data_IF_912644887511
#
_entry.id   IF_912644887511
#
_cell.length_a   1.000
_cell.length_b   1.000
_cell.length_c   1.000
_cell.angle_alpha   90.00
_cell.angle_beta   90.00
_cell.angle_gamma   90.00
#
_symmetry.space_group_name_H-M   'P 1'
#
loop_
_entity.id
_entity.type
_entity.pdbx_description
1 polymer ?
#
# COMPACT_ATOMS: atom_id res chain seq x y z
N UNK A 1 -1.72 46.93 8.08
CA UNK A 1 -2.17 45.82 6.83
C UNK A 1 -0.61 45.07 6.16
N UNK A 2 0.14 45.59 5.70
CA UNK A 2 1.05 44.63 5.01
C UNK A 2 1.98 43.76 6.21
N UNK A 3 2.27 44.01 7.67
CA UNK A 3 2.46 43.46 8.47
C UNK A 3 1.58 42.16 9.14
N UNK A 4 0.50 42.32 8.69
CA UNK A 4 -0.76 41.38 8.67
C UNK A 4 -0.48 40.19 7.67
N UNK A 5 -0.75 40.94 6.59
CA UNK A 5 -0.63 40.24 5.38
C UNK A 5 0.75 38.88 5.21
N UNK A 6 1.80 39.61 5.51
CA UNK A 6 3.21 39.07 6.37
C UNK A 6 3.11 38.30 7.20
N UNK A 7 2.39 38.78 8.11
CA UNK A 7 2.08 37.20 9.09
C UNK A 7 1.16 36.28 8.86
N UNK A 8 0.30 36.22 8.17
CA UNK A 8 -0.94 35.44 7.34
C UNK A 8 0.02 34.61 6.24
N UNK A 9 0.83 34.93 5.73
CA UNK A 9 1.37 34.12 4.46
C UNK A 9 2.58 33.19 5.61
N UNK A 10 3.10 33.98 6.00
CA UNK A 10 3.90 33.05 7.08
C UNK A 10 3.73 31.99 8.24
N UNK A 11 2.81 32.35 8.81
CA UNK A 11 1.14 31.12 9.86
C UNK A 11 1.00 30.32 8.64
N UNK A 12 0.55 30.23 7.13
CA UNK A 12 -0.07 29.61 6.37
C UNK A 12 1.25 29.08 6.01
N UNK A 13 2.86 28.83 6.12
CA UNK A 13 3.45 28.14 5.40
C UNK A 13 4.33 27.76 5.79
N UNK A 14 4.17 27.61 7.29
CA UNK A 14 4.65 26.92 8.48
C UNK A 14 3.19 26.46 8.56
N UNK A 15 2.08 26.48 8.40
CA UNK A 15 1.33 25.02 8.53
C UNK A 15 0.97 24.56 7.96
N UNK A 16 1.81 24.46 6.45
CA UNK A 16 2.03 23.31 5.43
C UNK A 16 3.13 23.06 5.54
N UNK A 17 4.12 23.43 6.23
CA UNK A 17 5.43 22.78 7.07
C UNK A 17 5.12 21.58 7.79
N UNK A 18 4.24 22.13 9.20
CA UNK A 18 3.44 20.79 10.19
C UNK A 18 3.09 19.79 9.29
N UNK A 19 2.28 20.46 8.81
CA UNK A 19 1.32 19.30 7.83
C UNK A 19 2.14 18.08 6.73
N UNK A 20 3.20 18.49 6.02
CA UNK A 20 4.22 17.85 5.56
C UNK A 20 4.83 17.16 6.48
N UNK A 21 5.68 17.55 8.21
CA UNK A 21 6.46 16.67 9.01
C UNK A 21 5.56 15.50 9.51
N UNK A 22 4.21 15.61 9.37
CA UNK A 22 3.31 15.37 10.42
C UNK A 22 3.15 13.51 9.18
N UNK A 23 2.94 14.14 8.12
CA UNK A 23 3.13 13.09 7.27
C UNK A 23 3.99 11.96 6.71
N UNK A 24 5.21 12.93 6.90
CA UNK A 24 6.31 11.99 7.36
C UNK A 24 6.92 11.19 8.54
N UNK A 25 5.99 11.55 9.64
CA UNK A 25 6.23 11.24 10.84
C UNK A 25 5.29 9.53 10.96
N UNK A 26 4.23 9.98 9.99
CA UNK A 26 3.48 8.69 10.07
C UNK A 26 3.81 7.61 9.32
N UNK A 27 4.71 8.27 8.19
CA UNK A 27 5.05 7.37 7.27
C UNK A 27 6.66 6.44 8.07
N UNK A 28 7.05 7.04 8.39
CA UNK A 28 8.14 6.70 9.18
C UNK A 28 7.78 5.30 10.47
N UNK A 29 6.69 5.95 11.38
CA UNK A 29 6.07 5.46 12.06
C UNK A 29 6.13 3.74 11.19
N UNK A 30 4.67 4.14 10.55
CA UNK A 30 4.15 2.70 9.42
C UNK A 30 5.36 1.75 9.36
N UNK A 31 6.65 2.16 8.78
CA UNK A 31 7.88 1.93 8.54
C UNK A 31 8.53 0.75 9.52
N UNK A 32 7.89 1.70 10.33
CA UNK A 32 9.26 1.12 11.85
C UNK A 32 7.81 -0.44 12.80
N UNK A 33 6.48 -0.03 12.83
CA UNK A 33 5.91 -0.75 12.80
C UNK A 33 5.76 -1.97 12.06
N UNK A 34 6.09 -1.78 10.99
CA UNK A 34 6.02 -3.25 10.12
C UNK A 34 7.65 -3.86 10.55
N UNK A 35 8.64 -3.29 10.45
CA UNK A 35 10.18 -3.90 11.12
C UNK A 35 9.91 -4.58 12.06
N UNK A 36 8.95 -3.94 13.34
CA UNK A 36 8.71 -4.67 14.63
C UNK A 36 7.84 -6.10 14.47
N UNK A 37 7.13 -6.15 13.55
CA UNK A 37 6.23 -6.84 13.35
C UNK A 37 7.19 -8.39 12.47
N UNK A 38 7.81 -7.40 11.60
CA UNK A 38 8.95 -8.86 10.57
C UNK A 38 10.08 -9.66 11.54
N UNK A 39 10.38 -8.42 12.86
CA UNK A 39 11.18 -9.34 13.69
C UNK A 39 10.31 -10.38 14.71
N UNK A 40 9.58 -9.98 14.69
CA UNK A 40 8.65 -10.97 15.70
C UNK A 40 8.09 -11.82 14.93
N UNK A 41 7.58 -12.04 13.62
CA UNK A 41 7.59 -12.89 12.89
C UNK A 41 8.95 -14.06 12.65
N UNK A 42 10.03 -13.69 12.21
CA UNK A 42 11.40 -14.03 12.22
C UNK A 42 11.74 -14.86 13.39
N UNK A 43 11.04 -14.48 15.01
CA UNK A 43 11.40 -16.00 16.03
C UNK A 43 10.42 -16.61 15.85
N UNK A 44 9.48 -16.59 15.24
CA UNK A 44 8.67 -17.87 14.69
C UNK A 44 9.39 -18.84 13.32
N UNK A 45 9.48 -20.04 13.94
CA UNK A 45 9.66 -21.20 12.44
C UNK A 45 8.55 -21.11 11.62
N UNK A 46 8.94 -21.02 10.31
CA UNK A 46 7.78 -21.05 9.19
C UNK A 46 7.89 -19.91 8.36
N UNK A 47 7.24 -19.66 7.47
CA UNK A 47 6.84 -18.61 6.60
C UNK A 47 5.72 -18.29 6.64
N UNK A 48 5.78 -16.84 7.14
CA UNK A 48 4.52 -16.10 7.69
C UNK A 48 3.92 -14.46 6.49
N UNK A 49 2.77 -14.63 6.29
CA UNK A 49 2.85 -12.75 5.92
C UNK A 49 2.15 -11.79 6.84
N UNK A 50 2.75 -10.94 6.58
CA UNK A 50 3.24 -9.68 7.46
C UNK A 50 2.70 -8.18 7.16
N UNK A 51 1.98 -7.26 7.87
CA UNK A 51 1.30 -6.51 7.85
C UNK A 51 0.87 -6.05 6.35
N UNK A 52 -0.28 -7.07 6.51
CA UNK A 52 -1.23 -7.13 4.89
C UNK A 52 -1.82 -5.52 4.82
N UNK A 53 -1.76 -4.87 3.56
CA UNK A 53 -2.12 -3.31 3.40
C UNK A 53 -2.83 -3.89 2.22
N UNK A 54 -3.99 -3.44 1.67
CA UNK A 54 -4.59 -3.34 0.53
C UNK A 54 -5.83 -1.66 0.77
N UNK A 55 -5.36 -0.91 -0.35
CA UNK A 55 -6.11 0.28 -0.66
C UNK A 55 -6.56 0.63 -2.17
N UNK A 56 -7.57 0.73 -2.33
CA UNK A 56 -8.32 1.11 -3.48
C UNK A 56 -8.69 2.07 -4.02
N UNK A 57 -8.58 2.74 -5.04
CA UNK A 57 -8.54 4.08 -5.41
C UNK A 57 -8.74 4.18 -6.99
N UNK A 58 -10.34 4.13 -7.13
CA UNK A 58 -10.89 3.88 -8.05
C UNK A 58 -10.70 2.70 -8.38
N UNK A 59 -10.74 2.52 -10.08
CA UNK A 59 -10.08 1.13 -10.60
C UNK A 59 -8.36 0.68 -10.04
N UNK A 60 -7.92 1.07 -9.39
CA UNK A 60 -6.57 0.57 -9.23
C UNK A 60 -6.48 0.39 -7.37
N UNK A 61 -6.37 -1.30 -7.59
CA UNK A 61 -5.69 -2.05 -6.08
C UNK A 61 -4.37 -1.69 -6.07
N UNK A 62 -4.32 -1.09 -4.61
CA UNK A 62 -2.94 -0.93 -4.46
C UNK A 62 -2.46 -1.87 -2.89
N UNK A 63 -1.34 -2.54 -3.06
CA UNK A 63 -1.42 -3.86 -2.19
C UNK A 63 0.28 -3.82 -1.40
N UNK A 64 0.11 -4.28 -0.32
CA UNK A 64 1.72 -4.25 0.38
C UNK A 64 1.64 -4.89 1.35
N UNK A 65 2.71 -5.81 1.79
CA UNK A 65 2.60 -6.81 2.89
C UNK A 65 4.54 -7.65 2.76
N UNK A 66 4.77 -7.93 3.59
CA UNK A 66 6.14 -8.68 4.13
C UNK A 66 5.73 -10.40 3.97
N UNK A 67 6.42 -11.30 3.35
CA UNK A 67 6.95 -12.29 3.71
C UNK A 67 8.10 -12.61 4.24
N UNK A 68 7.92 -12.92 5.18
CA UNK A 68 8.83 -13.19 6.26
C UNK A 68 9.20 -14.78 6.63
N UNK A 69 10.36 -15.32 6.37
CA UNK A 69 10.90 -16.68 6.79
C UNK A 69 11.73 -16.62 8.07
N UNK A 70 10.91 -17.42 8.75
CA UNK A 70 11.14 -17.62 10.26
C UNK A 70 12.20 -18.59 10.59
N UNK A 71 12.85 -18.63 11.76
CA UNK A 71 13.79 -19.36 11.86
C UNK A 71 15.36 -20.17 10.99
N UNK A 72 15.97 -20.52 11.12
CA UNK A 72 17.65 -20.47 10.79
C UNK A 72 17.45 -21.27 9.23
N UNK A 73 16.79 -22.59 9.70
CA UNK A 73 16.86 -23.50 8.45
C UNK A 73 15.47 -23.69 8.09
N UNK A 74 15.60 -24.11 6.66
CA UNK A 74 16.74 -24.28 5.21
C UNK A 74 17.20 -22.58 5.16
N UNK A 75 18.42 -21.97 4.55
CA UNK A 75 18.57 -20.93 4.66
C UNK A 75 17.82 -19.75 3.71
N UNK A 76 17.37 -20.97 2.45
CA UNK A 76 16.58 -19.99 1.46
C UNK A 76 15.27 -20.68 1.91
N UNK A 77 14.19 -19.68 1.87
CA UNK A 77 12.83 -20.34 1.44
C UNK A 77 12.54 -20.00 0.02
N UNK A 78 11.69 -21.11 -1.17
CA UNK A 78 11.04 -20.88 -2.61
C UNK A 78 10.29 -21.32 -2.21
N UNK A 79 9.37 -20.61 -2.85
CA UNK A 79 7.97 -20.82 -3.10
C UNK A 79 6.88 -20.08 -4.42
N UNK A 80 6.07 -19.90 -4.02
CA UNK A 80 4.92 -19.21 -4.83
C UNK A 80 4.14 -17.91 -4.31
N UNK A 81 3.84 -17.12 -4.73
CA UNK A 81 2.84 -16.43 -4.35
C UNK A 81 1.65 -16.35 -5.04
N UNK A 82 0.40 -16.69 -4.49
CA UNK A 82 -1.10 -15.81 -5.15
C UNK A 82 -1.48 -14.34 -4.45
N UNK A 83 -2.04 -13.71 -5.08
CA UNK A 83 -3.07 -12.43 -4.25
C UNK A 83 -4.18 -12.75 -5.33
N UNK A 84 -5.08 -12.83 -4.70
CA UNK A 84 -6.60 -12.56 -4.74
C UNK A 84 -7.53 -11.67 -4.56
N UNK A 85 -8.04 -10.75 -5.30
CA UNK A 85 -9.18 -10.10 -4.83
C UNK A 85 -10.64 -10.41 -4.96
N UNK A 86 -11.63 -10.34 -4.26
CA UNK A 86 -12.41 -10.77 -3.99
C UNK A 86 -13.55 -9.96 -4.09
N UNK A 87 -14.87 -9.92 -4.90
CA UNK A 87 -16.06 -9.20 -4.53
C UNK A 87 -17.43 -10.32 -4.50
N UNK A 88 -17.77 -10.67 -3.18
CA UNK A 88 -18.34 -11.35 -3.02
C UNK A 88 -17.90 -12.79 -3.29
N UNK A 89 -18.65 -13.62 -4.39
CA UNK A 89 -18.28 -15.27 -4.82
C UNK A 89 -17.66 -15.17 -5.91
N UNK A 90 -17.04 -13.83 -6.48
CA UNK A 90 -16.29 -13.55 -7.62
C UNK A 90 -14.97 -13.44 -7.32
N UNK A 91 -14.20 -13.83 -7.63
CA UNK A 91 -12.67 -13.48 -7.31
C UNK A 91 -12.04 -13.16 -8.77
N UNK A 92 -10.57 -12.51 -8.90
CA UNK A 92 -9.86 -12.06 -9.39
C UNK A 92 -8.37 -12.27 -9.64
N UNK A 93 -7.47 -13.16 -9.71
CA UNK A 93 -6.19 -13.25 -9.79
C UNK A 93 -5.68 -11.49 -10.03
N UNK A 94 -4.42 -11.03 -9.09
CA UNK A 94 -4.30 -9.67 -8.80
C UNK A 94 -2.63 -10.25 -9.56
N UNK A 95 -1.99 -11.28 -8.65
CA UNK A 95 -0.58 -12.04 -8.58
C UNK A 95 -0.92 -13.41 -9.33
N UNK A 96 -1.00 -14.22 -10.70
CA UNK A 96 -1.48 -15.32 -10.90
C UNK A 96 -0.56 -16.28 -10.67
N UNK A 97 -0.95 -17.63 -10.54
CA UNK A 97 0.60 -18.44 -9.78
C UNK A 97 1.59 -18.99 -11.51
N UNK A 98 1.53 -18.24 -12.75
CA UNK A 98 2.26 -18.29 -13.63
C UNK A 98 2.77 -16.93 -13.81
N UNK A 99 2.56 -16.25 -13.29
CA UNK A 99 3.30 -14.45 -12.93
C UNK A 99 4.89 -15.06 -12.54
N UNK A 100 5.82 -14.32 -13.32
CA UNK A 100 7.35 -14.13 -13.02
C UNK A 100 7.25 -13.69 -11.16
N UNK A 101 6.51 -12.51 -11.37
CA UNK A 101 6.19 -11.74 -10.43
C UNK A 101 5.45 -12.47 -9.02
N UNK A 102 5.09 -14.10 -9.06
CA UNK A 102 4.76 -15.23 -8.22
C UNK A 102 5.66 -15.66 -7.37
N UNK A 103 7.00 -15.81 -8.07
CA UNK A 103 8.03 -16.30 -7.46
C UNK A 103 8.58 -16.15 -6.61
N UNK A 104 8.73 -16.53 -5.09
CA UNK A 104 9.50 -16.07 -4.34
C UNK A 104 11.15 -17.08 -3.86
N UNK A 105 12.10 -16.01 -3.60
CA UNK A 105 12.80 -16.34 -3.14
C UNK A 105 13.47 -15.62 -2.04
N UNK A 106 13.24 -15.85 -0.96
CA UNK A 106 13.60 -15.08 0.52
C UNK A 106 14.99 -16.01 1.38
N UNK A 107 15.83 -15.27 2.00
CA UNK A 107 16.29 -15.13 2.80
C UNK A 107 15.96 -15.28 4.27
N UNK A 108 15.36 -13.74 4.48
CA UNK A 108 14.93 -13.53 5.39
C UNK A 108 13.33 -13.23 5.85
N UNK A 109 13.47 -11.54 4.75
CA UNK A 109 12.32 -11.44 4.45
C UNK A 109 12.02 -10.77 2.79
N UNK A 110 10.94 -10.72 2.18
CA UNK A 110 10.70 -9.65 0.96
C UNK A 110 9.67 -8.73 1.34
N UNK A 111 9.61 -7.48 0.88
CA UNK A 111 8.94 -6.74 1.18
C UNK A 111 8.09 -6.77 -0.74
N UNK A 112 6.51 -7.32 -0.59
CA UNK A 112 5.81 -7.46 -1.73
C UNK A 112 5.06 -6.40 -1.95
N UNK A 113 5.15 -5.17 -2.73
CA UNK A 113 4.11 -3.86 -3.09
C UNK A 113 3.90 -4.00 -4.40
N UNK A 114 2.52 -3.39 -4.71
CA UNK A 114 2.81 -3.09 -6.60
C UNK A 114 1.02 -2.44 -6.51
N UNK A 115 0.49 -2.62 -7.83
CA UNK A 115 -0.54 -1.99 -8.09
C UNK A 115 -1.07 -2.47 -8.65
N UNK A 116 -2.39 -2.50 -8.96
CA UNK A 116 -2.95 -3.41 -10.05
C UNK A 116 -4.33 -3.17 -10.82
N UNK A 117 -4.83 -2.69 -11.99
CA UNK A 117 -5.65 -2.33 -12.79
C UNK A 117 -6.96 -2.98 -12.36
N UNK A 118 -8.22 -3.07 -12.01
CA UNK A 118 -9.38 -3.48 -11.91
C UNK A 118 -9.89 -3.46 -13.17
N UNK A 119 -10.39 -4.16 -13.64
CA UNK A 119 -11.89 -4.35 -14.62
C UNK A 119 -13.20 -3.08 -14.06
N UNK A 120 -13.44 -2.87 -15.10
CA UNK A 120 -14.94 -1.60 -14.73
C UNK A 120 -15.87 -2.52 -14.10
N UNK A 121 -16.56 -2.08 -13.20
CA UNK A 121 -17.68 -2.32 -12.44
C UNK A 121 -17.18 -3.69 -11.19
N UNK A 122 -15.93 -3.58 -11.05
CA UNK A 122 -15.10 -5.00 -10.19
C UNK A 122 -14.55 -3.89 -9.09
N UNK A 123 -16.04 -4.36 -7.85
CA UNK A 123 -15.33 -3.87 -6.47
C UNK A 123 -14.91 -4.79 -5.67
N UNK A 124 -13.95 -5.19 -5.28
CA UNK A 124 -13.39 -6.03 -4.68
C UNK A 124 -13.26 -5.53 -3.03
N UNK A 125 -13.95 -6.22 -2.17
CA UNK A 125 -14.11 -6.40 -0.82
C UNK A 125 -12.98 -6.86 0.40
N UNK A 126 -12.39 -7.85 -0.24
CA UNK A 126 -11.14 -8.40 0.51
C UNK A 126 -10.27 -8.74 -0.74
N UNK A 127 -8.82 -8.57 -0.35
CA UNK A 127 -7.69 -9.74 -0.50
C UNK A 127 -7.60 -10.77 0.29
N UNK A 128 -7.25 -11.81 -0.48
CA UNK A 128 -6.71 -13.05 0.09
C UNK A 128 -4.85 -13.66 -0.73
N UNK A 129 -4.00 -13.37 0.11
CA UNK A 129 -3.04 -13.92 -0.48
C UNK A 129 -2.81 -15.38 0.31
N UNK A 130 -1.92 -16.08 -0.86
CA UNK A 130 -1.71 -17.51 -0.76
C UNK A 130 0.03 -17.77 -0.56
N UNK A 131 0.35 -18.62 -0.11
CA UNK A 131 2.08 -18.66 -0.50
C UNK A 131 1.80 -20.34 -0.23
N UNK A 132 2.43 -20.98 -1.01
CA UNK A 132 2.90 -22.42 -1.46
C UNK A 132 4.46 -22.46 -1.77
N UNK A 133 4.46 -24.01 -0.58
CA UNK A 133 6.36 -24.13 -0.74
C UNK A 133 6.48 -24.53 -2.71
N UNK A 134 7.45 -25.30 -2.93
CA UNK A 134 8.28 -25.92 -4.06
C UNK A 134 7.67 -26.92 -4.79
N UNK A 135 6.40 -27.75 -3.68
CA UNK A 135 5.99 -28.44 -4.22
C UNK A 135 4.32 -28.10 -3.90
N UNK A 136 4.10 -27.06 -4.56
CA UNK A 136 2.38 -26.59 -4.38
C UNK A 136 2.17 -26.56 -3.15
N UNK A 137 2.58 -27.00 -2.08
CA UNK A 137 1.50 -27.10 -1.00
C UNK A 137 1.40 -25.44 -0.35
N UNK A 138 0.14 -25.17 0.27
CA UNK A 138 -0.11 -24.33 0.67
C UNK A 138 0.74 -24.17 2.67
N UNK A 139 1.40 -23.07 2.33
CA UNK A 139 1.78 -22.90 4.03
C UNK A 139 1.59 -21.59 4.57
N UNK A 140 0.99 -20.50 3.52
CA UNK A 140 0.69 -19.78 4.47
C UNK A 140 -0.38 -19.09 3.89
N UNK A 141 -1.67 -18.51 4.57
CA UNK A 141 -3.05 -17.59 4.27
C UNK A 141 -3.16 -16.87 4.72
N UNK A 142 -3.36 -15.48 4.04
CA UNK A 142 -4.16 -14.42 5.32
C UNK A 142 -5.28 -13.97 4.43
N UNK A 143 -6.51 -13.64 4.93
CA UNK A 143 -7.48 -12.61 3.96
C UNK A 143 -7.64 -11.01 4.80
N UNK A 144 -7.56 -10.41 4.47
CA UNK A 144 -7.58 -8.74 4.40
C UNK A 144 -8.96 -8.09 4.22
N UNK A 145 -9.59 -7.21 4.98
CA UNK A 145 -10.36 -6.31 4.12
C UNK A 145 -9.48 -5.09 3.08
N UNK A 146 -10.07 -4.32 2.17
CA UNK A 146 -10.28 -3.52 0.99
C UNK A 146 -10.11 -2.11 1.69
N UNK A 147 -9.35 -1.46 1.74
CA UNK A 147 -10.13 -0.01 2.48
C UNK A 147 -9.64 0.64 1.44
N UNK A 148 -10.94 1.73 1.23
CA UNK A 148 -11.00 2.68 -0.32
C UNK A 148 -10.03 4.08 0.32
N UNK A 149 -9.33 4.27 -0.54
CA UNK A 149 -9.04 6.21 -0.44
C UNK A 149 -9.75 6.80 -0.42
N UNK A 150 -10.34 7.15 0.40
CA UNK A 150 -11.41 8.65 0.27
C UNK A 150 -11.17 9.72 -0.59
N UNK A 151 -11.58 10.05 -1.59
CA UNK A 151 -10.56 11.25 -1.58
C UNK A 151 -11.25 12.73 -1.27
N UNK A 152 -10.39 13.18 0.07
CA UNK A 152 -10.45 14.31 0.54
C UNK A 152 -9.58 15.01 0.03
N UNK A 153 -9.92 15.67 -0.45
CA UNK A 153 -9.16 17.12 -0.88
C UNK A 153 -7.81 16.91 -2.34
N UNK A 154 -8.32 17.03 -3.30
CA UNK A 154 -7.86 17.51 -4.78
C UNK A 154 -8.44 18.55 -5.44
N UNK A 155 -9.85 19.06 -5.51
CA UNK A 155 -10.02 19.66 -6.42
C UNK A 155 -10.63 21.24 -6.65
N UNK A 156 -9.92 21.56 -5.00
CA UNK A 156 -10.06 23.11 -4.91
C UNK A 156 -8.73 24.76 -5.53
N UNK A 157 -8.32 24.25 -6.30
CA UNK A 157 -7.06 24.39 -6.57
C UNK A 157 -7.10 24.77 -8.26
N UNK A 158 -8.02 24.73 -9.53
CA UNK A 158 -7.70 25.00 -10.27
C UNK A 158 -9.80 25.81 -10.90
N UNK A 159 -9.66 26.52 -10.27
CA UNK A 159 -11.39 27.37 -10.41
C UNK A 159 -10.79 29.08 -10.31
N UNK A 160 -9.91 29.55 -10.26
CA UNK A 160 -8.99 30.79 -9.32
C UNK A 160 -8.03 31.10 -10.22
N UNK A 161 -8.64 31.25 -11.92
CA UNK A 161 -7.55 31.76 -12.51
C UNK A 161 -8.09 31.87 -14.19
N UNK A 162 -8.74 33.41 -14.09
CA UNK A 162 -9.78 33.86 -15.44
C UNK A 162 -10.73 35.08 -15.07
N UNK A 163 -9.24 35.98 -14.31
CA UNK A 163 -10.16 37.44 -13.89
C UNK A 163 -9.28 38.67 -14.53
N UNK A 164 -9.00 39.31 -15.53
CA UNK A 164 -8.80 40.86 -15.71
C UNK A 164 -7.58 40.99 -17.01
N UNK A 165 -8.17 41.21 -17.84
CA UNK A 165 -7.65 42.01 -18.81
C UNK A 165 -8.34 43.69 -19.73
N UNK A 166 -8.46 44.15 -18.87
CA UNK A 166 -9.09 45.70 -19.51
C UNK A 166 -8.43 46.35 -20.56
N UNK A 167 -9.22 46.80 -21.17
CA UNK A 167 -9.24 48.46 -21.81
C UNK A 167 -8.35 48.56 -23.23
N UNK A 168 -8.45 48.60 -24.14
CA UNK A 168 -7.67 50.03 -25.05
C UNK A 168 -7.90 50.09 -26.52
N UNK A 169 -8.65 50.32 -26.85
CA UNK A 169 -8.66 51.78 -28.23
C UNK A 169 -9.96 51.15 -28.80
#
# INVERSE_FOLDING_TARGET
EAAQALSERTIAGLKQEIARLAGELAQANARLAMYDEILRARATPGVQIVAPSFTRRGRQLRYRFAVVKGGSAPRWFHGRLALLAWAGEQSLPIIADDDPAATLRIETHAIVEGKADLPEGFAPREAEIVIYDRRGREIARTSQPITEEDHAQEETQNATGGHGGEHGD
#
